data_IF_098082461370
#
_entry.id   IF_098082461370
#
_cell.length_a   1.000
_cell.length_b   1.000
_cell.length_c   1.000
_cell.angle_alpha   90.00
_cell.angle_beta   90.00
_cell.angle_gamma   90.00
#
_symmetry.space_group_name_H-M   'P 1'
#
loop_
_entity.id
_entity.type
_entity.pdbx_description
1 polymer ?
#
# COMPACT_ATOMS: atom_id res chain seq x y z
N UNK A 1 3.12 4.26 -22.91
CA UNK A 1 2.02 4.93 -21.97
C UNK A 1 2.65 4.28 -20.43
N UNK A 2 2.59 4.91 -19.37
CA UNK A 2 3.33 4.81 -17.90
C UNK A 2 2.47 3.40 -17.30
N UNK A 3 2.89 2.69 -16.39
CA UNK A 3 1.98 2.01 -15.78
C UNK A 3 2.37 1.76 -14.48
N UNK A 4 1.27 1.53 -13.35
CA UNK A 4 1.23 1.16 -12.04
C UNK A 4 0.68 0.07 -11.83
N UNK A 5 1.40 -1.08 -11.00
CA UNK A 5 0.84 -2.01 -10.39
C UNK A 5 0.23 -1.93 -8.77
N UNK A 6 -0.68 -2.71 -8.16
CA UNK A 6 -0.81 -2.06 -7.10
C UNK A 6 -1.62 -3.40 -6.11
N UNK A 7 -1.10 -3.53 -5.04
CA UNK A 7 -1.89 -4.60 -3.99
C UNK A 7 -2.75 -4.21 -3.63
N UNK A 8 -4.35 -4.92 -3.32
CA UNK A 8 -5.06 -4.53 -2.84
C UNK A 8 -6.02 -3.46 -3.70
N UNK A 9 -6.00 -3.46 -4.79
CA UNK A 9 -6.64 -1.97 -5.26
C UNK A 9 -7.76 -1.63 -5.62
N UNK A 10 -8.56 -3.12 -4.93
CA UNK A 10 -10.06 -3.00 -5.63
C UNK A 10 -11.21 -1.98 -3.84
N UNK A 11 -10.75 -1.64 -3.69
CA UNK A 11 -11.43 -0.49 -1.80
C UNK A 11 -10.71 -0.12 -1.50
N UNK A 12 -11.12 1.34 -0.64
CA UNK A 12 -10.16 2.27 0.00
C UNK A 12 -8.92 2.75 -0.03
N UNK A 13 -7.88 2.83 0.17
CA UNK A 13 -6.65 3.55 0.12
C UNK A 13 -6.50 3.17 -1.77
N UNK A 14 -6.18 1.84 -1.59
CA UNK A 14 -5.95 1.53 -3.02
C UNK A 14 -6.61 1.68 -3.81
N UNK A 15 -7.82 1.73 -4.00
CA UNK A 15 -9.09 1.66 -5.08
C UNK A 15 -8.77 3.36 -5.34
N UNK A 16 -8.65 4.25 -4.21
CA UNK A 16 -8.49 5.36 -5.03
C UNK A 16 -7.62 5.94 -5.39
N UNK A 17 -5.96 5.12 -4.54
CA UNK A 17 -4.52 5.26 -5.61
C UNK A 17 -4.90 4.57 -6.89
N UNK A 18 -5.69 3.32 -7.30
CA UNK A 18 -5.67 3.27 -9.07
C UNK A 18 -6.77 4.36 -9.64
N UNK A 19 -7.75 4.88 -9.17
CA UNK A 19 -8.31 5.64 -10.09
C UNK A 19 -7.59 7.04 -10.06
N UNK A 20 -6.91 7.50 -9.24
CA UNK A 20 -6.20 8.63 -9.49
C UNK A 20 -4.92 8.17 -9.76
N UNK A 21 -3.87 7.33 -10.10
CA UNK A 21 -3.04 7.27 -11.31
C UNK A 21 -3.54 6.78 -12.72
N UNK A 22 -4.80 6.38 -12.98
CA UNK A 22 -5.64 6.33 -14.29
C UNK A 22 -5.43 7.94 -14.67
N UNK A 23 -6.83 8.65 -13.82
CA UNK A 23 -6.76 10.40 -14.36
C UNK A 23 -5.48 10.72 -14.44
N UNK A 24 -4.31 10.47 -13.74
CA UNK A 24 -2.83 10.77 -14.11
C UNK A 24 -2.19 10.28 -15.60
N UNK A 25 -3.13 9.43 -16.36
CA UNK A 25 -2.95 8.79 -17.69
C UNK A 25 -1.88 7.42 -17.53
N UNK A 26 -1.96 7.33 -16.56
CA UNK A 26 -1.35 5.92 -16.29
C UNK A 26 -2.09 4.68 -16.41
N UNK A 27 -1.93 3.48 -16.92
CA UNK A 27 -2.53 2.02 -17.61
C UNK A 27 -2.17 1.14 -15.91
N UNK A 28 -2.92 0.82 -14.96
CA UNK A 28 -3.49 0.23 -14.26
C UNK A 28 -3.29 -1.10 -13.88
N UNK A 29 -2.57 -2.14 -12.77
CA UNK A 29 -2.63 -3.19 -12.70
C UNK A 29 -2.77 -3.60 -11.61
N UNK A 30 -4.24 -4.05 -11.05
CA UNK A 30 -4.24 -4.38 -9.17
C UNK A 30 -4.11 -5.65 -8.77
N UNK A 31 -4.19 -6.42 -7.25
CA UNK A 31 -4.21 -7.55 -6.99
C UNK A 31 -5.65 -7.10 -6.29
N UNK A 32 -6.84 -7.74 -5.93
CA UNK A 32 -7.54 -7.96 -5.06
C UNK A 32 -7.75 -9.62 -4.64
N UNK A 33 -8.08 -9.70 -3.21
CA UNK A 33 -8.18 -11.27 -2.24
C UNK A 33 -9.93 -11.89 -2.88
N UNK A 34 -11.01 -10.90 -2.17
CA UNK A 34 -12.06 -11.67 -1.93
C UNK A 34 -13.26 -10.66 -3.02
N UNK A 35 -12.58 -9.45 -2.84
CA UNK A 35 -13.69 -8.11 -3.54
C UNK A 35 -13.98 -7.95 -4.88
N UNK A 36 -14.09 -9.59 -5.41
CA UNK A 36 -14.14 -9.26 -6.75
C UNK A 36 -15.31 -8.32 -7.64
N UNK A 37 -16.75 -8.09 -6.86
CA UNK A 37 -17.59 -6.68 -7.38
C UNK A 37 -16.86 -5.22 -7.63
N UNK A 38 -16.20 -5.20 -6.52
CA UNK A 38 -15.64 -4.11 -6.25
C UNK A 38 -14.13 -3.86 -6.93
N UNK A 39 -13.42 -4.83 -7.45
CA UNK A 39 -12.43 -4.96 -8.34
C UNK A 39 -13.19 -4.74 -9.83
N UNK A 40 -13.91 -5.71 -10.33
CA UNK A 40 -14.43 -5.46 -11.35
C UNK A 40 -15.29 -3.49 -11.39
N UNK A 41 -15.94 -3.09 -10.63
CA UNK A 41 -16.16 -1.74 -10.40
C UNK A 41 -15.38 -0.57 -10.86
N UNK A 42 -14.23 -1.08 -9.81
CA UNK A 42 -12.93 -0.37 -10.39
C UNK A 42 -12.11 -0.24 -11.41
N UNK A 43 -12.58 -1.22 -11.94
CA UNK A 43 -12.08 -1.42 -13.11
C UNK A 43 -12.72 -0.85 -14.77
N UNK A 44 -14.13 -0.64 -14.35
CA UNK A 44 -14.44 -0.70 -15.63
C UNK A 44 -14.49 1.11 -15.86
N UNK A 45 -14.22 1.66 -14.15
CA UNK A 45 -14.64 3.33 -14.16
C UNK A 45 -12.91 3.53 -14.28
N UNK A 46 -11.88 2.64 -14.29
CA UNK A 46 -10.53 3.05 -14.81
C UNK A 46 -10.62 2.80 -16.58
N UNK A 47 -11.31 2.02 -16.83
CA UNK A 47 -11.75 1.50 -18.09
C UNK A 47 -12.12 3.15 -18.93
N UNK A 48 -13.61 3.39 -18.05
CA UNK A 48 -13.87 4.51 -18.52
C UNK A 48 -13.46 5.66 -18.93
N UNK A 49 -11.73 6.11 -18.13
CA UNK A 49 -10.94 7.00 -18.68
C UNK A 49 -10.04 6.55 -19.67
N UNK A 50 -10.33 5.85 -20.45
CA UNK A 50 -9.81 5.53 -21.40
C UNK A 50 -8.35 4.29 -21.04
N UNK A 51 -7.74 4.01 -19.61
CA UNK A 51 -6.87 3.53 -19.75
C UNK A 51 -7.11 2.04 -19.70
N UNK A 52 -5.68 1.41 -19.99
CA UNK A 52 -6.39 -0.17 -19.37
C UNK A 52 -6.05 -0.28 -18.00
N UNK A 53 -7.00 -1.61 -17.98
CA UNK A 53 -6.57 -1.94 -16.33
C UNK A 53 -6.74 -3.49 -16.17
N UNK A 54 -6.07 -4.47 -15.47
CA UNK A 54 -5.81 -5.35 -15.58
C UNK A 54 -5.58 -5.96 -13.95
N UNK A 55 -6.70 -6.36 -13.89
CA UNK A 55 -7.02 -7.47 -12.47
C UNK A 55 -6.95 -8.76 -12.26
N UNK A 56 -6.60 -8.84 -10.94
CA UNK A 56 -6.20 -10.36 -10.61
C UNK A 56 -6.43 -10.81 -8.91
N UNK A 57 -7.15 -12.15 -9.25
CA UNK A 57 -7.26 -12.53 -7.67
C UNK A 57 -6.16 -12.93 -7.33
N UNK A 58 -5.52 -12.80 -6.10
CA UNK A 58 -4.33 -12.83 -5.33
C UNK A 58 -4.77 -13.20 -3.83
N UNK A 59 -4.39 -14.00 -3.56
CA UNK A 59 -3.76 -14.03 -1.55
C UNK A 59 -2.46 -13.50 -1.18
N UNK A 60 -2.12 -12.10 -0.98
CA UNK A 60 -0.69 -11.77 -0.83
C UNK A 60 0.07 -12.29 0.04
N UNK A 61 -0.50 -13.09 1.20
CA UNK A 61 -0.17 -13.61 2.01
C UNK A 61 0.66 -15.57 1.43
N UNK A 62 0.68 -15.66 0.38
CA UNK A 62 0.52 -16.75 -0.40
C UNK A 62 1.67 -16.24 -1.53
N UNK A 63 3.12 -16.46 -1.33
CA UNK A 63 4.52 -15.80 -2.06
C UNK A 63 4.16 -16.46 -3.79
N UNK A 64 3.28 -17.66 -3.70
CA UNK A 64 3.31 -17.97 -5.01
C UNK A 64 2.54 -17.35 -6.00
N UNK A 65 0.97 -17.41 -5.41
CA UNK A 65 0.13 -16.36 -5.67
C UNK A 65 0.39 -15.02 -6.12
N UNK A 66 1.42 -14.24 -5.45
CA UNK A 66 1.58 -13.10 -5.74
C UNK A 66 2.83 -12.99 -6.77
N UNK A 67 3.83 -13.99 -6.91
CA UNK A 67 4.35 -13.84 -7.59
C UNK A 67 3.88 -14.21 -9.24
N UNK A 68 2.99 -14.88 -9.05
CA UNK A 68 2.34 -15.31 -10.66
C UNK A 68 1.40 -14.35 -10.71
N UNK A 69 0.79 -13.23 -9.95
CA UNK A 69 0.00 -12.16 -10.09
C UNK A 69 1.10 -11.08 -10.82
N UNK A 70 1.91 -10.70 -10.18
CA UNK A 70 3.15 -9.60 -10.53
C UNK A 70 3.87 -10.44 -11.90
N UNK A 71 3.90 -11.23 -12.32
CA UNK A 71 4.63 -11.80 -13.53
C UNK A 71 3.06 -11.84 -14.99
N UNK A 72 2.08 -11.92 -14.27
CA UNK A 72 1.15 -12.06 -15.38
C UNK A 72 0.58 -10.16 -15.92
N UNK A 73 1.15 -9.88 -14.37
CA UNK A 73 1.38 -8.14 -15.04
C UNK A 73 2.02 -7.17 -15.75
N UNK A 74 3.06 -8.00 -15.57
CA UNK A 74 4.11 -8.19 -16.38
C UNK A 74 3.86 -8.05 -18.42
N UNK A 75 3.78 -9.32 -18.05
CA UNK A 75 3.18 -10.10 -19.70
C UNK A 75 2.29 -9.49 -20.59
N UNK A 76 1.11 -9.27 -19.60
CA UNK A 76 -0.40 -8.80 -20.26
C UNK A 76 -0.54 -7.04 -20.36
N UNK A 77 -0.06 -6.74 -19.86
CA UNK A 77 -0.14 -4.64 -19.19
C UNK A 77 1.38 -4.43 -19.13
N UNK A 78 2.51 -4.84 -18.96
CA UNK A 78 4.27 -4.50 -19.77
C UNK A 78 4.36 -4.01 -17.88
N UNK A 79 5.74 -3.69 -18.07
CA UNK A 79 6.47 -3.27 -16.64
C UNK A 79 5.96 -2.29 -16.02
N UNK A 80 5.90 -2.37 -14.71
CA UNK A 80 5.74 -0.88 -13.88
C UNK A 80 6.57 0.22 -13.97
N UNK A 81 6.42 1.63 -14.03
CA UNK A 81 7.04 2.97 -13.59
C UNK A 81 7.21 2.77 -12.44
N UNK A 82 5.99 2.30 -11.45
CA UNK A 82 5.78 2.41 -10.28
C UNK A 82 4.89 1.50 -9.64
N UNK A 83 5.75 0.66 -8.60
CA UNK A 83 4.95 -0.38 -7.45
C UNK A 83 4.27 -0.07 -6.34
N UNK A 84 3.27 -0.26 -5.73
CA UNK A 84 2.85 0.29 -4.89
C UNK A 84 2.26 -1.65 -4.05
N UNK A 85 2.91 -1.22 -2.75
CA UNK A 85 2.71 -2.43 -1.67
C UNK A 85 1.48 -1.66 -0.85
N UNK A 86 0.14 -2.07 -0.93
CA UNK A 86 -0.76 -1.22 -0.39
C UNK A 86 -1.51 -2.35 0.41
N UNK A 87 -1.73 -3.85 -0.24
CA UNK A 87 -2.50 -4.68 0.44
C UNK A 87 -2.15 -4.87 1.56
N UNK A 88 -3.09 -4.92 2.90
CA UNK A 88 -2.88 -4.66 4.22
C UNK A 88 -4.34 -5.22 4.82
N UNK A 89 -4.19 -5.98 6.54
CA UNK A 89 -5.04 -6.07 7.08
C UNK A 89 -4.92 -4.87 8.59
N UNK A 90 -6.26 -4.70 9.35
CA UNK A 90 -6.06 -4.20 10.34
C UNK A 90 -7.33 -5.09 11.22
N UNK A 91 -6.40 -6.19 11.93
CA UNK A 91 -7.12 -6.80 13.00
C UNK A 91 -7.88 -6.52 14.01
N UNK A 92 -9.28 -7.10 14.63
CA UNK A 92 -9.74 -6.34 15.46
C UNK A 92 -8.85 -5.92 16.98
N UNK A 93 -9.11 -4.89 17.72
CA UNK A 93 -8.80 -4.96 19.60
C UNK A 93 -8.66 -6.30 20.00
N UNK A 94 -7.39 -6.36 20.37
CA UNK A 94 -6.92 -7.70 21.34
C UNK A 94 -6.22 -7.60 22.32
N UNK A 95 -6.63 -7.85 23.68
CA UNK A 95 -5.77 -8.12 24.71
C UNK A 95 -4.59 -8.29 24.58
N UNK A 96 -3.36 -8.47 25.72
CA UNK A 96 -2.23 -8.64 25.77
C UNK A 96 -2.92 -10.82 25.65
N UNK A 97 -3.85 -10.93 26.78
CA UNK A 97 -4.33 -12.64 27.16
C UNK A 97 -4.62 -13.26 25.57
N UNK A 98 -5.31 -12.34 24.56
CA UNK A 98 -6.34 -12.81 23.43
C UNK A 98 -5.33 -12.72 22.38
N UNK A 99 -4.35 -12.12 22.21
CA UNK A 99 -3.17 -12.17 21.18
C UNK A 99 -2.27 -13.16 21.02
N UNK A 100 -2.65 -14.38 20.47
CA UNK A 100 -1.72 -15.28 19.75
C UNK A 100 -1.12 -15.32 18.70
N UNK A 101 -0.02 -16.44 18.53
CA UNK A 101 1.11 -16.48 17.90
C UNK A 101 0.55 -16.80 16.73
N UNK A 102 -0.04 -17.17 16.20
CA UNK A 102 -1.25 -16.91 15.05
C UNK A 102 -1.81 -15.95 14.64
N UNK A 103 -2.74 -15.23 15.09
CA UNK A 103 -2.90 -14.13 14.41
C UNK A 103 -1.63 -13.30 14.23
N UNK A 104 -0.53 -12.55 15.15
CA UNK A 104 0.51 -12.30 14.65
C UNK A 104 1.52 -12.44 13.26
N UNK A 105 1.33 -14.19 13.26
CA UNK A 105 2.08 -14.17 12.10
C UNK A 105 1.02 -14.44 10.96
N UNK A 106 -0.21 -14.51 11.23
CA UNK A 106 -1.12 -14.08 9.72
C UNK A 106 -1.29 -12.61 9.51
N UNK A 107 -0.96 -11.57 10.82
CA UNK A 107 -0.77 -9.87 10.76
C UNK A 107 0.15 -9.61 9.85
N UNK A 108 1.53 -10.61 9.99
CA UNK A 108 2.65 -10.49 9.07
C UNK A 108 2.65 -10.78 7.98
N UNK A 109 1.88 -11.87 7.92
CA UNK A 109 2.14 -12.56 6.26
C UNK A 109 1.86 -11.60 5.35
N UNK A 110 0.56 -11.08 5.84
CA UNK A 110 -0.09 -10.38 4.83
C UNK A 110 0.29 -8.73 4.50
N UNK A 111 0.86 -8.04 5.94
CA UNK A 111 1.15 -6.53 6.18
C UNK A 111 2.29 -6.19 5.47
N UNK A 112 3.23 -7.70 5.78
CA UNK A 112 4.93 -7.48 5.89
C UNK A 112 5.28 -8.15 4.99
N UNK A 113 5.59 -9.60 5.08
CA UNK A 113 6.23 -10.02 3.76
C UNK A 113 6.06 -10.26 2.45
N UNK A 114 4.66 -9.65 2.02
CA UNK A 114 4.37 -9.37 0.48
C UNK A 114 5.63 -8.35 -0.26
N UNK A 115 6.27 -7.53 0.80
CA UNK A 115 6.96 -6.62 0.23
C UNK A 115 7.99 -7.20 -0.16
N UNK A 116 9.13 -8.37 0.91
CA UNK A 116 9.81 -8.68 -0.16
C UNK A 116 9.55 -9.20 -1.60
N UNK A 117 8.48 -9.94 -1.49
CA UNK A 117 7.96 -10.55 -2.85
C UNK A 117 8.16 -9.64 -4.34
N UNK A 118 7.53 -8.90 -3.51
CA UNK A 118 6.96 -7.58 -4.55
C UNK A 118 9.05 -7.01 -4.86
N UNK A 119 9.43 -6.60 -3.77
CA UNK A 119 10.69 -6.04 -4.47
C UNK A 119 11.37 -7.57 -5.23
N UNK A 120 11.62 -8.48 -4.98
CA UNK A 120 12.34 -9.30 -5.60
C UNK A 120 11.91 -9.46 -7.01
N UNK A 121 10.52 -9.42 -7.02
CA UNK A 121 10.20 -9.85 -8.81
C UNK A 121 10.09 -8.74 -9.39
N UNK A 122 10.04 -7.28 -9.13
CA UNK A 122 9.68 -6.34 -9.74
C UNK A 122 11.34 -5.75 -10.16
N UNK A 123 12.35 -6.12 -8.97
CA UNK A 123 13.58 -5.89 -8.93
C UNK A 123 14.30 -6.77 -10.48
N UNK A 124 13.54 -8.42 -10.07
CA UNK A 124 14.28 -9.10 -11.85
C UNK A 124 13.51 -8.75 -13.10
N UNK A 125 12.50 -7.71 -12.97
CA UNK A 125 11.31 -7.12 -14.34
C UNK A 125 12.98 -6.10 -14.66
N UNK A 126 13.09 -5.33 -14.01
CA UNK A 126 13.35 -3.88 -13.74
C UNK A 126 14.60 -4.19 -14.41
N UNK A 127 15.73 -5.37 -13.89
CA UNK A 127 16.86 -5.67 -14.20
C UNK A 127 16.73 -6.78 -15.80
N UNK A 128 16.20 -6.82 -16.34
CA UNK A 128 15.53 -7.52 -17.57
C UNK A 128 15.60 -6.15 -18.77
N UNK A 129 15.21 -5.50 -17.96
CA UNK A 129 14.52 -4.36 -18.96
C UNK A 129 15.09 -3.18 -19.05
N UNK A 130 16.62 -3.35 -17.96
CA UNK A 130 17.26 -1.83 -17.89
C UNK A 130 16.79 -0.99 -17.73
N UNK A 131 15.79 -0.97 -16.70
CA UNK A 131 15.01 0.30 -16.61
C UNK A 131 15.40 0.11 -14.63
N UNK A 132 14.95 1.28 -14.03
CA UNK A 132 15.53 1.86 -12.85
C UNK A 132 13.48 1.76 -12.19
N UNK A 133 13.32 1.13 -11.57
CA UNK A 133 11.98 0.71 -10.43
C UNK A 133 11.90 2.54 -9.22
N UNK A 134 10.48 1.41 -9.23
CA UNK A 134 10.12 2.96 -7.85
C UNK A 134 8.93 1.68 -7.43
N UNK A 135 9.52 1.44 -6.07
CA UNK A 135 8.78 0.92 -4.91
C UNK A 135 8.18 1.66 -4.01
N UNK A 136 7.07 1.79 -3.35
CA UNK A 136 6.23 2.52 -2.79
C UNK A 136 5.43 1.86 -1.81
N UNK A 137 5.60 1.53 -0.32
CA UNK A 137 5.09 0.97 0.64
C UNK A 137 4.01 1.57 1.17
N UNK A 138 2.76 1.29 1.28
CA UNK A 138 1.51 1.42 2.51
C UNK A 138 2.06 1.24 3.53
N UNK A 139 3.08 2.22 4.74
CA UNK A 139 2.89 1.71 6.09
C UNK A 139 1.71 2.05 6.73
N UNK A 140 1.60 2.91 7.81
CA UNK A 140 1.30 3.79 9.08
C UNK A 140 1.66 4.24 9.91
N UNK A 141 0.69 5.47 10.59
CA UNK A 141 1.37 6.00 11.39
C UNK A 141 1.65 4.72 13.18
N UNK A 142 1.21 3.38 12.90
CA UNK A 142 1.23 2.55 13.72
C UNK A 142 2.56 1.94 14.22
N UNK A 143 3.31 2.24 12.71
CA UNK A 143 5.37 1.58 13.03
C UNK A 143 5.63 2.53 13.44
N UNK A 144 5.51 3.52 14.14
CA UNK A 144 5.72 5.20 14.85
C UNK A 144 5.32 5.13 15.95
N UNK A 145 4.21 5.04 16.43
CA UNK A 145 2.77 4.87 18.00
C UNK A 145 2.26 3.73 18.00
N UNK A 146 2.33 3.82 19.56
CA UNK A 146 1.94 2.17 19.50
C UNK A 146 0.79 2.07 20.16
N UNK A 147 0.01 1.55 19.51
CA UNK A 147 -1.79 1.66 19.62
C UNK A 147 -1.92 0.41 20.61
N UNK A 148 -2.65 0.75 21.64
CA UNK A 148 -3.22 0.04 22.86
C UNK A 148 -3.93 -0.94 22.52
N UNK A 149 -4.00 -2.47 22.38
CA UNK A 149 -4.74 -3.43 22.04
C UNK A 149 -4.46 -3.58 20.87
N UNK A 150 -3.51 -3.43 20.07
CA UNK A 150 -2.80 -3.71 18.89
C UNK A 150 -1.70 -4.54 18.29
N UNK A 151 -1.20 -5.38 19.27
CA UNK A 151 0.13 -5.91 19.14
C UNK A 151 0.23 -6.37 17.61
N UNK A 152 -0.27 -6.80 17.41
CA UNK A 152 0.36 -7.63 15.99
C UNK A 152 0.27 -7.08 14.97
N UNK A 153 -0.63 -5.91 14.86
CA UNK A 153 -0.40 -4.49 13.82
C UNK A 153 0.61 -3.74 13.81
N UNK A 154 0.76 -3.11 15.46
CA UNK A 154 1.85 -2.57 15.69
C UNK A 154 3.05 -2.93 14.80
N UNK A 155 3.28 -4.49 15.38
CA UNK A 155 4.89 -5.44 15.29
C UNK A 155 4.63 -5.23 13.54
N UNK A 156 3.32 -5.88 12.83
CA UNK A 156 3.73 -5.97 11.37
C UNK A 156 4.12 -4.70 10.95
N UNK A 157 3.73 -3.20 10.93
CA UNK A 157 3.60 -2.40 10.43
C UNK A 157 5.15 -1.59 10.65
N UNK A 158 5.60 -1.69 12.15
CA UNK A 158 6.74 -1.43 12.31
C UNK A 158 8.46 -2.22 11.59
N UNK A 159 7.66 -3.86 11.57
CA UNK A 159 8.25 -4.49 10.59
C UNK A 159 8.43 -4.16 9.14
N UNK A 160 7.12 -3.72 8.74
CA UNK A 160 6.97 -3.23 7.26
C UNK A 160 8.39 -2.38 7.29
N UNK A 161 8.29 -1.03 8.07
CA UNK A 161 8.77 0.02 7.89
C UNK A 161 10.97 -0.31 7.72
N UNK A 162 10.84 -1.34 8.91
CA UNK A 162 12.54 -2.18 8.94
C UNK A 162 12.43 -2.51 7.48
N UNK A 163 11.48 -3.37 6.87
CA UNK A 163 12.26 -3.67 5.88
C UNK A 163 11.80 -3.24 4.46
N UNK A 164 11.07 -1.77 4.52
CA UNK A 164 10.85 -1.15 3.70
C UNK A 164 12.86 -0.55 3.04
N UNK A 165 13.27 0.41 4.41
CA UNK A 165 14.61 0.76 4.83
C UNK A 165 15.61 -0.14 4.33
N UNK A 166 15.66 -1.64 5.09
CA UNK A 166 16.62 -2.41 4.53
C UNK A 166 16.69 -2.67 2.77
N UNK A 167 15.55 -2.75 2.27
CA UNK A 167 14.93 -2.81 0.81
C UNK A 167 15.76 -1.79 -0.39
N UNK A 168 15.22 -0.81 0.43
CA UNK A 168 15.97 0.71 -0.07
C UNK A 168 17.76 0.23 -0.23
N UNK A 169 18.35 -0.22 0.80
CA UNK A 169 19.77 0.01 0.86
C UNK A 169 19.69 -0.97 -0.21
N UNK A 170 19.65 -1.67 0.15
CA UNK A 170 19.38 -3.01 -0.60
C UNK A 170 19.43 -3.22 -2.65
N UNK A 171 18.96 -2.22 -2.75
CA UNK A 171 18.49 -2.48 -4.13
C UNK A 171 18.92 -1.08 -4.62
N UNK A 172 19.14 0.21 -4.29
CA UNK A 172 20.24 1.10 -4.69
C UNK A 172 21.46 0.76 -5.36
N UNK A 173 21.71 1.66 -6.74
CA UNK A 173 20.73 2.61 -7.07
C UNK A 173 19.71 1.87 -7.90
N UNK A 174 19.53 0.77 -8.41
CA UNK A 174 18.50 -0.18 -9.33
C UNK A 174 17.09 -0.11 -9.21
N UNK A 175 16.96 0.65 -7.89
CA UNK A 175 15.18 0.59 -7.36
C UNK A 175 15.54 1.82 -6.50
N UNK A 176 14.30 2.59 -6.37
CA UNK A 176 14.01 3.44 -4.93
C UNK A 176 13.31 2.56 -4.22
N UNK A 177 12.93 2.46 -2.40
CA UNK A 177 12.06 2.57 -2.05
C UNK A 177 11.83 3.19 -1.16
N UNK A 178 10.42 3.72 -0.87
CA UNK A 178 9.75 4.97 0.03
C UNK A 178 8.49 3.92 1.11
N UNK A 179 8.30 4.73 1.94
CA UNK A 179 7.12 4.65 2.47
C UNK A 179 6.05 5.63 2.76
N UNK A 180 4.97 5.61 2.35
CA UNK A 180 4.05 6.84 3.00
C UNK A 180 3.03 6.19 4.09
N UNK A 181 3.13 6.58 5.16
CA UNK A 181 2.65 6.61 6.32
C UNK A 181 1.35 6.78 7.02
N UNK A 182 0.43 6.73 6.70
CA UNK A 182 -1.07 7.38 6.61
C UNK A 182 -1.23 7.20 8.43
N UNK A 183 -2.04 8.30 9.06
CA UNK A 183 -2.65 8.30 10.06
C UNK A 183 -4.72 8.16 10.10
N UNK A 184 -5.13 8.79 10.42
CA UNK A 184 -6.45 8.41 10.34
C UNK A 184 -7.14 9.08 9.01
N UNK A 185 -7.55 8.03 8.34
CA UNK A 185 -7.99 8.04 6.81
C UNK A 185 -9.66 8.27 6.51
N UNK A 186 -10.13 8.73 6.67
CA UNK A 186 -11.92 8.27 6.07
C UNK A 186 -11.40 8.02 4.86
N UNK A 187 -12.66 7.51 4.46
CA UNK A 187 -13.12 6.10 3.84
C UNK A 187 -14.45 5.99 3.60
N UNK A 188 -15.14 6.52 2.15
CA UNK A 188 -16.76 6.78 2.31
C UNK A 188 -17.36 5.19 2.79
N UNK A 189 -16.29 3.77 2.37
CA UNK A 189 -16.61 2.25 2.92
C UNK A 189 -17.30 2.50 4.65
N UNK A 190 -16.40 3.75 5.39
CA UNK A 190 -16.84 3.28 6.71
C UNK A 190 -17.57 3.94 7.79
N UNK A 191 -18.30 4.77 6.80
CA UNK A 191 -19.60 5.44 6.91
C UNK A 191 -20.56 4.44 7.27
N UNK A 192 -20.55 3.36 6.83
CA UNK A 192 -21.94 2.03 7.38
C UNK A 192 -21.48 1.29 8.37
N UNK A 193 -19.82 1.44 8.77
CA UNK A 193 -19.25 0.55 10.07
C UNK A 193 -19.08 1.69 11.15
N UNK A 194 -19.78 0.85 12.08
CA UNK A 194 -18.96 1.53 13.14
C UNK A 194 -18.24 1.15 14.11
N UNK A 195 -16.94 1.73 13.08
CA UNK A 195 -15.80 1.27 13.22
C UNK A 195 -15.55 2.81 14.26
N UNK A 196 -15.59 2.15 14.94
CA UNK A 196 -15.15 3.25 16.45
C UNK A 196 -13.85 3.75 16.56
N UNK A 197 -12.73 3.06 15.30
CA UNK A 197 -11.52 3.41 15.03
C UNK A 197 -10.81 4.25 14.76
N UNK A 198 -11.36 4.89 14.03
CA UNK A 198 -11.13 6.74 13.94
C UNK A 198 -11.25 7.34 14.88
N UNK A 199 -9.89 7.73 14.85
CA UNK A 199 -9.60 9.13 16.14
C UNK A 199 -10.40 10.00 16.27
N UNK A 200 -10.91 10.90 17.20
CA UNK A 200 -11.93 11.79 17.13
C UNK A 200 -11.06 13.03 16.21
N UNK A 201 -11.55 13.76 15.19
CA UNK A 201 -11.12 14.66 14.36
C UNK A 201 -10.31 16.15 15.29
N UNK A 202 -11.15 16.46 16.25
CA UNK A 202 -10.47 17.47 17.12
C UNK A 202 -9.40 17.30 18.01
N UNK A 203 -8.82 15.93 17.56
CA UNK A 203 -7.50 15.85 17.88
C UNK A 203 -6.29 15.70 16.84
N UNK A 204 -7.09 15.88 16.17
CA UNK A 204 -5.95 16.42 14.80
C UNK A 204 -5.99 17.44 14.81
N UNK A 205 -4.47 18.04 14.36
CA UNK A 205 -4.31 19.28 14.34
C UNK A 205 -5.01 20.40 13.12
N UNK A 206 -5.02 19.56 12.00
CA UNK A 206 -5.53 19.89 10.85
C UNK A 206 -7.39 19.88 10.84
N UNK A 207 -7.82 19.53 11.93
CA UNK A 207 -8.87 19.07 12.56
C UNK A 207 -9.95 19.00 11.49
N UNK A 208 -9.47 17.86 10.91
CA UNK A 208 -9.99 16.93 10.35
C UNK A 208 -9.36 15.50 9.83
N UNK A 209 -10.17 14.34 9.15
CA UNK A 209 -9.22 13.06 9.05
C UNK A 209 -8.68 13.67 7.70
N UNK A 210 -8.00 12.31 7.43
CA UNK A 210 -7.27 12.93 5.85
C UNK A 210 -8.11 11.58 4.83
N UNK A 211 -7.57 12.41 3.69
CA UNK A 211 -8.44 11.47 2.62
C UNK A 211 -7.68 10.76 2.06
N UNK A 212 -8.19 9.75 0.99
CA UNK A 212 -7.29 9.23 0.17
C UNK A 212 -6.61 10.69 -1.19
N UNK A 213 -6.73 11.46 -1.08
CA UNK A 213 -6.12 12.84 -2.11
C UNK A 213 -4.75 12.93 -1.55
N UNK A 214 -4.82 13.29 0.06
CA UNK A 214 -3.56 13.44 1.03
C UNK A 214 -2.89 12.17 1.12
N UNK A 215 -3.18 10.82 0.69
CA UNK A 215 -2.48 10.07 1.01
C UNK A 215 -2.09 9.66 -0.73
N UNK A 216 -2.80 9.98 -1.34
CA UNK A 216 -1.74 10.19 -2.84
C UNK A 216 -1.07 11.00 -3.61
N UNK A 217 -1.04 12.36 -2.64
CA UNK A 217 -0.22 13.70 -2.82
C UNK A 217 1.36 12.82 -2.55
N UNK A 218 1.13 12.43 -1.26
CA UNK A 218 2.88 11.66 -0.71
C UNK A 218 3.28 10.30 -1.55
N UNK A 219 2.10 9.72 -2.19
CA UNK A 219 2.38 8.24 -3.11
C UNK A 219 3.02 9.34 -4.87
N UNK A 220 2.19 10.01 -5.03
CA UNK A 220 2.34 10.50 -6.10
C UNK A 220 4.43 11.39 -6.11
N UNK A 221 4.56 11.81 -4.75
CA UNK A 221 5.90 12.60 -4.96
C UNK A 221 6.82 11.33 -5.30
N UNK A 222 6.55 10.41 -4.51
CA UNK A 222 7.29 9.61 -4.54
C UNK A 222 7.56 8.72 -6.11
N UNK A 223 6.55 8.83 -6.19
CA UNK A 223 6.36 8.49 -8.32
C UNK A 223 7.06 9.07 -8.57
N UNK A 224 7.25 10.53 -8.78
CA UNK A 224 7.67 11.41 -9.77
C UNK A 224 9.13 12.07 -9.20
N UNK A 225 9.36 11.76 -7.71
CA UNK A 225 10.64 12.40 -7.28
C UNK A 225 11.94 11.84 -8.04
N UNK A 226 13.19 12.98 -8.09
CA UNK A 226 14.08 12.20 -8.14
C UNK A 226 14.71 10.64 -7.22
N UNK A 227 15.06 9.53 -7.55
CA UNK A 227 15.56 8.71 -7.96
C UNK A 227 17.04 8.81 -6.82
N UNK A 228 17.27 10.04 -6.13
CA UNK A 228 18.26 10.20 -4.92
C UNK A 228 17.50 10.27 -3.82
N UNK A 229 15.94 10.26 -3.90
CA UNK A 229 15.57 10.07 -2.25
C UNK A 229 14.73 8.47 -2.60
N UNK A 230 15.42 7.82 -1.46
CA UNK A 230 15.16 6.21 -1.15
C UNK A 230 15.15 6.19 0.48
N UNK A 231 14.40 5.33 0.77
CA UNK A 231 14.15 4.97 2.25
C UNK A 231 13.77 5.94 2.83
N UNK A 232 13.37 7.08 2.50
CA UNK A 232 12.08 7.73 3.06
C UNK A 232 10.77 7.36 3.31
N UNK A 233 10.37 7.94 4.25
CA UNK A 233 8.68 7.95 5.07
C UNK A 233 8.32 9.23 5.12
N UNK A 234 6.87 9.53 4.54
CA UNK A 234 6.41 10.63 4.49
C UNK A 234 4.80 10.19 5.62
N UNK A 235 4.52 11.10 6.25
CA UNK A 235 4.13 10.62 7.14
C UNK A 235 2.65 11.49 7.22
N UNK A 236 1.34 11.04 6.76
CA UNK A 236 0.43 11.74 6.08
C UNK A 236 -0.87 11.59 7.26
N UNK A 237 -0.74 12.43 8.45
CA UNK A 237 -1.64 12.47 9.65
C UNK A 237 -1.90 13.21 9.94
N UNK A 238 -1.91 14.76 9.55
CA UNK A 238 -2.72 16.01 9.64
C UNK A 238 -2.10 16.80 11.39
N UNK A 239 -0.77 16.50 11.50
CA UNK A 239 0.23 16.28 12.49
C UNK A 239 0.05 15.82 13.99
N UNK A 240 -1.14 15.17 13.65
CA UNK A 240 -1.35 14.02 14.92
C UNK A 240 -0.71 13.80 15.81
N UNK A 241 0.45 13.36 15.68
CA UNK A 241 1.27 12.55 16.16
C UNK A 241 2.67 13.48 16.99
N UNK A 242 2.30 14.86 16.86
CA UNK A 242 2.81 15.85 16.72
C UNK A 242 2.36 16.60 18.39
N UNK A 243 1.12 16.32 18.56
CA UNK A 243 0.59 16.88 20.29
C UNK A 243 0.30 16.02 21.02
N UNK A 244 1.27 15.03 21.48
CA UNK A 244 1.44 14.06 22.25
C UNK A 244 2.15 14.23 23.42
#
# INVERSE_FOLDING_TARGET
MPIVWITGGARRIGRGLALRFAARGYDVAFTYHTSHDAAAATKAEIENMGRRCLITQCDVADDVSLGSALETFDQELGTADVVISNAGVFPKQQTVVDTGLEGLKETLSVNTFPLLTIARAYHAVCARRGTQGRLISIGSLGSMEIWKDRIAYNVSKSALQTLALSLARALAPSMTVNTVAPGAIAQPEDVTSNDASLIDASRIPMNRHGSVDDVFDAVWFFATASPYITGQTIVVDGGYRLVR
#
